data_IF_493712065763
#
_entry.id   IF_493712065763
#
_cell.length_a   1.000
_cell.length_b   1.000
_cell.length_c   1.000
_cell.angle_alpha   90.00
_cell.angle_beta   90.00
_cell.angle_gamma   90.00
#
_symmetry.space_group_name_H-M   'P 1'
#
loop_
_entity.id
_entity.type
_entity.pdbx_description
1 polymer ?
#
# COMPACT_ATOMS: atom_id res chain seq x y z
N UNK A 1 -46.14 -37.06 -19.96
CA UNK A 1 -45.69 -37.74 -20.40
C UNK A 1 -44.48 -38.48 -19.28
N UNK A 2 -44.01 -39.42 -19.96
CA UNK A 2 -43.52 -40.45 -18.72
C UNK A 2 -41.91 -39.70 -18.88
N UNK A 3 -41.71 -39.74 -18.01
CA UNK A 3 -40.00 -38.93 -17.90
C UNK A 3 -39.23 -40.62 -17.66
N UNK A 4 -38.35 -40.43 -18.98
CA UNK A 4 -37.52 -41.58 -19.20
C UNK A 4 -36.09 -41.28 -18.77
N UNK A 5 -34.96 -41.55 -18.48
CA UNK A 5 -33.81 -41.98 -18.16
C UNK A 5 -33.31 -40.90 -18.60
N UNK A 6 -33.27 -40.70 -19.70
CA UNK A 6 -32.87 -39.55 -20.30
C UNK A 6 -33.55 -37.68 -20.33
N UNK A 7 -34.15 -38.11 -20.29
CA UNK A 7 -34.90 -36.48 -19.39
C UNK A 7 -34.86 -36.06 -18.44
N UNK A 8 -34.09 -37.14 -17.12
CA UNK A 8 -33.86 -37.18 -16.07
C UNK A 8 -31.91 -35.97 -16.33
N UNK A 9 -31.64 -37.19 -17.13
CA UNK A 9 -29.89 -36.62 -17.62
C UNK A 9 -30.39 -34.26 -18.25
N UNK A 10 -31.45 -34.23 -19.09
CA UNK A 10 -31.33 -33.17 -19.74
C UNK A 10 -31.57 -32.01 -18.75
N UNK A 11 -32.84 -32.85 -17.80
CA UNK A 11 -33.00 -31.43 -16.39
C UNK A 11 -31.80 -31.77 -15.82
N UNK A 12 -31.29 -32.76 -15.57
CA UNK A 12 -29.95 -32.06 -13.95
C UNK A 12 -28.88 -31.42 -14.93
N UNK A 13 -29.00 -31.59 -16.40
CA UNK A 13 -27.64 -30.61 -16.95
C UNK A 13 -28.51 -29.37 -17.52
N UNK A 14 -29.64 -29.13 -17.54
CA UNK A 14 -30.36 -27.71 -17.70
C UNK A 14 -30.39 -27.22 -16.26
N UNK A 15 -30.39 -27.83 -15.09
CA UNK A 15 -30.77 -27.04 -13.52
C UNK A 15 -29.03 -26.56 -13.75
N UNK A 16 -27.87 -27.85 -13.74
CA UNK A 16 -26.94 -27.22 -13.65
C UNK A 16 -26.14 -25.77 -14.71
N UNK A 17 -27.05 -26.18 -15.72
CA UNK A 17 -26.09 -24.74 -16.59
C UNK A 17 -26.78 -23.28 -15.98
N UNK A 18 -28.50 -23.21 -15.43
CA UNK A 18 -28.90 -22.00 -14.57
C UNK A 18 -28.17 -22.24 -13.42
N UNK A 19 -28.00 -22.89 -12.44
CA UNK A 19 -27.08 -22.94 -11.74
C UNK A 19 -25.59 -22.09 -11.82
N UNK A 20 -25.10 -22.32 -12.45
CA UNK A 20 -23.27 -21.83 -13.08
C UNK A 20 -23.79 -20.30 -13.57
N UNK A 21 -24.98 -20.19 -14.62
CA UNK A 21 -25.44 -18.71 -14.68
C UNK A 21 -25.63 -18.12 -13.52
N UNK A 22 -26.19 -18.48 -12.77
CA UNK A 22 -26.86 -17.83 -12.00
C UNK A 22 -25.96 -17.06 -10.67
N UNK A 23 -25.22 -18.28 -10.62
CA UNK A 23 -23.60 -18.05 -10.07
C UNK A 23 -22.24 -16.56 -10.62
N UNK A 24 -22.46 -16.65 -11.72
CA UNK A 24 -22.15 -15.66 -12.57
C UNK A 24 -22.93 -14.30 -12.35
N UNK A 25 -24.09 -14.18 -12.61
CA UNK A 25 -24.29 -13.08 -12.39
C UNK A 25 -24.33 -12.44 -10.19
N UNK A 26 -24.82 -13.40 -9.85
CA UNK A 26 -24.07 -13.39 -8.23
C UNK A 26 -23.02 -12.72 -8.29
N UNK A 27 -21.59 -12.84 -8.92
CA UNK A 27 -20.43 -12.54 -8.88
C UNK A 27 -20.23 -11.11 -9.84
N UNK A 28 -21.33 -10.68 -10.60
CA UNK A 28 -21.03 -9.57 -11.23
C UNK A 28 -21.04 -8.50 -10.35
N UNK A 29 -20.87 -8.35 -9.08
CA UNK A 29 -20.27 -7.24 -8.21
C UNK A 29 -19.69 -7.15 -7.37
N UNK A 30 -18.58 -8.38 -7.51
CA UNK A 30 -17.12 -8.43 -5.98
C UNK A 30 -16.46 -7.03 -6.80
N UNK A 31 -16.79 -5.81 -6.38
CA UNK A 31 -16.25 -4.58 -7.04
C UNK A 31 -14.52 -4.40 -7.30
N UNK A 32 -14.44 -4.17 -8.42
CA UNK A 32 -12.90 -3.71 -8.57
C UNK A 32 -12.17 -4.77 -8.59
N UNK A 33 -11.91 -5.71 -9.59
CA UNK A 33 -10.36 -6.52 -9.82
C UNK A 33 -9.49 -5.75 -10.26
N UNK A 34 -8.62 -5.42 -9.13
CA UNK A 34 -7.62 -4.27 -9.24
C UNK A 34 -6.82 -5.49 -10.20
N UNK A 35 -7.28 -5.81 -11.41
CA UNK A 35 -6.55 -6.87 -12.62
C UNK A 35 -4.92 -5.87 -13.25
N UNK A 36 -5.01 -4.75 -13.18
CA UNK A 36 -3.74 -4.34 -13.82
C UNK A 36 -2.43 -4.15 -13.08
N UNK A 37 -3.20 -4.54 -11.71
CA UNK A 37 -1.09 -4.20 -11.21
C UNK A 37 -0.52 -5.50 -10.78
N UNK A 38 -1.10 -6.84 -10.63
CA UNK A 38 -1.07 -7.89 -10.49
C UNK A 38 0.49 -8.34 -10.69
N UNK A 39 0.61 -8.06 -12.46
CA UNK A 39 1.81 -8.83 -12.80
C UNK A 39 2.80 -7.60 -12.62
N UNK A 40 2.57 -5.80 -12.50
CA UNK A 40 3.76 -5.44 -12.67
C UNK A 40 4.20 -5.42 -11.22
N UNK A 41 3.46 -5.94 -10.06
CA UNK A 41 4.02 -6.08 -8.48
C UNK A 41 4.96 -7.34 -8.59
N UNK A 42 5.01 -8.08 -9.22
CA UNK A 42 5.83 -9.04 -8.95
C UNK A 42 7.45 -8.45 -9.54
N UNK A 43 7.46 -8.24 -10.87
CA UNK A 43 8.52 -6.88 -11.21
C UNK A 43 9.03 -6.19 -10.11
N UNK A 44 8.48 -5.55 -9.63
CA UNK A 44 8.74 -4.63 -8.67
C UNK A 44 8.98 -4.87 -6.98
N UNK A 45 8.35 -6.14 -6.50
CA UNK A 45 9.01 -6.66 -5.54
C UNK A 45 10.50 -7.17 -5.53
N UNK A 46 10.89 -7.30 -6.68
CA UNK A 46 12.21 -7.45 -6.22
C UNK A 46 13.20 -5.99 -5.78
N UNK A 47 13.47 -5.07 -6.79
CA UNK A 47 13.54 -3.76 -6.22
C UNK A 47 13.08 -3.11 -4.66
N UNK A 48 11.73 -3.31 -4.76
CA UNK A 48 11.42 -2.65 -3.66
C UNK A 48 12.33 -3.56 -2.38
N UNK A 49 12.52 -4.88 -2.06
CA UNK A 49 13.26 -5.96 -1.24
C UNK A 49 14.46 -5.20 -1.30
N UNK A 50 14.92 -5.04 -2.86
CA UNK A 50 16.48 -4.44 -2.59
C UNK A 50 16.88 -2.94 -2.06
N UNK A 51 16.02 -2.37 -2.34
CA UNK A 51 16.01 -1.05 -1.93
C UNK A 51 15.66 -0.92 -0.41
N UNK A 52 14.79 -1.69 0.57
CA UNK A 52 14.96 -1.98 1.68
C UNK A 52 15.31 -2.60 2.54
N UNK A 53 16.49 -3.53 1.54
CA UNK A 53 18.14 -4.07 2.12
C UNK A 53 18.99 -2.68 2.31
N UNK A 54 18.97 -2.07 1.16
CA UNK A 54 20.10 -0.96 0.96
C UNK A 54 20.07 0.04 2.18
N UNK A 55 18.61 0.57 2.71
CA UNK A 55 18.22 1.58 3.80
C UNK A 55 18.87 0.48 5.14
N UNK A 56 18.09 -0.58 5.34
CA UNK A 56 18.70 -1.37 6.48
C UNK A 56 19.84 -1.71 6.46
N UNK A 57 21.04 -1.28 5.70
CA UNK A 57 22.55 -1.19 5.84
C UNK A 57 22.98 -0.27 5.66
N UNK A 58 22.36 0.63 6.28
CA UNK A 58 22.52 2.54 5.77
C UNK A 58 23.26 2.39 7.39
N UNK A 59 24.31 3.07 8.01
CA UNK A 59 24.63 3.12 9.29
C UNK A 59 24.31 4.22 9.86
N UNK A 60 23.88 5.14 9.42
CA UNK A 60 22.58 6.40 10.27
C UNK A 60 21.43 6.51 8.94
N UNK A 61 20.09 6.30 9.43
CA UNK A 61 18.93 5.62 9.07
C UNK A 61 18.35 6.91 9.52
N UNK A 62 17.05 7.80 8.48
CA UNK A 62 16.01 8.30 8.72
C UNK A 62 14.99 7.81 10.19
N UNK A 63 14.59 8.50 11.03
CA UNK A 63 14.27 8.20 11.98
C UNK A 63 12.82 8.78 12.12
N UNK A 64 12.03 8.11 12.47
CA UNK A 64 10.31 8.43 12.40
C UNK A 64 9.89 8.48 13.90
N UNK A 65 9.15 9.70 14.39
CA UNK A 65 9.23 10.12 15.45
C UNK A 65 7.52 10.73 15.34
N UNK A 66 6.97 10.86 16.75
CA UNK A 66 5.58 10.57 16.71
C UNK A 66 5.46 11.84 17.63
N UNK A 67 4.69 12.87 17.84
CA UNK A 67 4.58 14.41 18.40
C UNK A 67 3.53 14.32 17.92
N UNK A 68 3.59 15.56 19.13
CA UNK A 68 1.66 15.98 19.04
C UNK A 68 1.39 17.00 18.32
N UNK A 69 2.12 17.68 17.56
CA UNK A 69 2.19 18.13 15.80
C UNK A 69 2.05 17.71 14.48
N UNK A 70 2.61 16.15 14.63
CA UNK A 70 2.34 14.97 13.80
C UNK A 70 3.62 14.31 14.07
N UNK A 71 3.85 13.62 12.68
CA UNK A 71 4.76 12.60 12.32
C UNK A 71 5.86 13.45 12.02
N UNK A 72 7.05 13.20 12.80
CA UNK A 72 8.71 14.00 12.59
C UNK A 72 9.38 13.16 11.58
N UNK A 73 9.58 13.25 10.67
CA UNK A 73 11.04 12.48 10.25
C UNK A 73 12.87 13.00 9.85
N UNK A 74 13.27 12.45 11.17
CA UNK A 74 14.83 13.59 10.96
C UNK A 74 15.65 12.22 9.99
N UNK A 75 16.20 13.14 9.42
CA UNK A 75 17.62 12.51 8.36
C UNK A 75 18.89 13.15 9.34
N UNK A 76 19.85 11.67 8.82
CA UNK A 76 20.98 12.15 9.16
C UNK A 76 21.41 13.50 8.31
N UNK A 77 22.43 14.47 9.04
CA UNK A 77 23.17 15.10 8.71
C UNK A 77 23.99 15.00 7.47
N UNK A 78 24.38 13.97 7.49
CA UNK A 78 25.36 13.66 6.14
C UNK A 78 23.79 13.77 4.95
N UNK A 79 23.16 13.68 5.24
CA UNK A 79 22.12 13.94 4.24
C UNK A 79 21.67 14.98 3.15
N UNK A 80 22.35 14.93 1.78
CA UNK A 80 22.47 15.99 0.84
C UNK A 80 20.94 17.06 0.61
N UNK A 81 21.51 18.30 0.26
CA UNK A 81 20.21 19.44 0.16
C UNK A 81 19.41 19.34 -0.96
N UNK A 82 19.66 18.38 -2.02
CA UNK A 82 19.03 17.80 -3.12
C UNK A 82 18.42 16.63 -3.03
N UNK A 83 17.77 16.06 -1.51
CA UNK A 83 17.32 14.88 -1.09
C UNK A 83 16.28 15.05 -2.08
N UNK A 84 15.62 13.86 -2.38
CA UNK A 84 14.27 13.55 -3.34
C UNK A 84 13.99 12.35 -2.51
N UNK A 85 12.59 12.28 -1.60
CA UNK A 85 12.22 11.35 -1.55
C UNK A 85 10.31 11.36 -1.15
N UNK A 86 9.73 10.72 -1.05
CA UNK A 86 8.51 10.86 -0.85
C UNK A 86 7.92 9.99 0.28
N UNK A 87 6.97 9.97 0.93
CA UNK A 87 5.99 9.08 2.38
C UNK A 87 4.76 9.02 1.69
N UNK A 88 4.69 7.69 1.71
CA UNK A 88 3.24 7.17 1.48
C UNK A 88 2.75 6.65 3.35
N UNK A 89 1.47 7.31 3.39
CA UNK A 89 0.93 6.74 4.79
C UNK A 89 -0.40 5.83 4.36
N UNK A 90 -0.69 4.65 3.95
CA UNK A 90 -1.41 3.78 3.55
C UNK A 90 -2.52 3.23 5.16
N UNK A 91 -3.59 3.57 4.73
CA UNK A 91 -4.24 2.95 6.17
C UNK A 91 -5.19 1.81 5.92
N UNK A 92 -4.44 0.98 7.03
CA UNK A 92 -5.32 -0.13 6.74
C UNK A 92 -7.00 -0.59 6.79
N UNK A 93 -7.33 0.68 7.42
CA UNK A 93 -8.43 0.62 7.38
C UNK A 93 -9.44 1.64 6.43
N UNK A 94 -8.96 2.45 5.60
CA UNK A 94 -9.62 3.15 4.53
C UNK A 94 -8.74 3.44 3.56
N UNK A 95 -8.27 2.84 2.19
CA UNK A 95 -7.17 3.33 1.22
C UNK A 95 -7.46 5.07 0.98
N UNK A 96 -8.96 4.88 1.08
CA UNK A 96 -9.25 6.60 0.24
C UNK A 96 -8.66 7.62 1.23
N UNK A 97 -7.80 7.43 2.18
CA UNK A 97 -7.72 8.40 2.99
C UNK A 97 -6.23 8.31 3.49
N UNK A 98 -5.21 7.60 2.09
CA UNK A 98 -4.39 7.87 2.03
C UNK A 98 -3.49 8.66 1.78
N UNK A 99 -2.11 9.03 2.39
CA UNK A 99 -1.54 10.06 2.21
C UNK A 99 0.04 10.05 1.87
N UNK A 100 0.15 11.04 0.30
CA UNK A 100 1.35 10.89 -0.31
C UNK A 100 1.46 12.57 -0.16
N UNK A 101 2.73 12.66 0.48
CA UNK A 101 3.29 14.02 0.08
C UNK A 101 5.08 13.64 -0.24
N UNK A 102 5.57 14.25 -1.24
CA UNK A 102 7.07 14.48 -1.32
C UNK A 102 7.50 15.25 -0.34
N UNK A 103 8.92 14.66 -0.12
CA UNK A 103 9.75 15.59 1.27
C UNK A 103 10.48 16.21 0.49
N UNK A 104 10.21 17.44 1.79
CA UNK A 104 11.20 18.52 1.64
C UNK A 104 11.91 18.62 2.61
N UNK A 105 13.08 18.89 2.53
CA UNK A 105 14.11 18.97 3.81
C UNK A 105 14.02 20.33 4.37
N UNK A 106 13.46 20.78 5.70
CA UNK A 106 14.49 21.84 5.81
C UNK A 106 15.96 22.14 6.59
N UNK A 107 15.89 23.28 7.03
CA UNK A 107 17.67 23.34 7.12
C UNK A 107 18.07 22.58 8.44
N UNK A 108 17.49 21.80 9.52
CA UNK A 108 17.37 21.17 10.21
C UNK A 108 17.96 19.54 9.73
N UNK A 109 17.55 19.06 8.20
CA UNK A 109 17.49 18.12 8.17
C UNK A 109 15.92 17.03 8.29
N UNK A 110 14.77 17.59 8.38
CA UNK A 110 13.60 17.33 8.71
C UNK A 110 12.48 17.66 8.40
N UNK A 111 11.82 16.94 8.22
CA UNK A 111 10.24 16.75 7.32
C UNK A 111 9.38 16.29 8.32
N UNK A 112 8.14 17.44 8.33
CA UNK A 112 6.92 16.80 9.34
C UNK A 112 5.52 16.95 8.20
N UNK A 113 4.92 15.65 8.84
CA UNK A 113 3.47 15.69 8.20
C UNK A 113 2.51 15.72 9.01
N UNK A 114 2.12 17.03 9.31
CA UNK A 114 1.32 18.03 10.59
C UNK A 114 0.20 17.06 10.65
N UNK A 115 -0.27 16.95 11.91
CA UNK A 115 -1.15 16.36 12.58
C UNK A 115 -2.81 16.69 11.87
N UNK A 116 -2.98 17.70 11.24
CA UNK A 116 -4.21 18.56 10.74
C UNK A 116 -4.97 17.33 9.63
N UNK A 117 -3.35 16.64 8.40
CA UNK A 117 -3.65 15.56 7.71
C UNK A 117 -3.71 14.36 8.67
N UNK A 118 -3.37 13.91 10.01
CA UNK A 118 -3.95 12.62 10.15
C UNK A 118 -4.90 12.61 10.89
N UNK A 119 -5.03 11.20 10.73
CA UNK A 119 -6.98 10.92 11.48
C UNK A 119 -6.47 9.97 12.32
N UNK A 120 -6.95 9.65 13.55
CA UNK A 120 -6.55 8.59 15.10
C UNK A 120 -6.46 7.22 14.13
N UNK A 121 -5.42 6.24 14.45
CA UNK A 121 -5.73 4.99 13.89
C UNK A 121 -3.90 4.90 13.13
N UNK A 122 -4.04 3.25 13.04
CA UNK A 122 -3.07 2.86 12.31
C UNK A 122 -2.72 3.02 11.05
N UNK A 123 -1.20 3.66 10.63
CA UNK A 123 -0.89 3.82 8.98
C UNK A 123 0.28 2.77 9.02
N UNK A 124 0.28 2.31 7.91
CA UNK A 124 1.58 1.63 7.45
C UNK A 124 1.97 3.19 6.51
N UNK A 125 3.66 3.77 7.34
CA UNK A 125 4.47 3.82 6.90
C UNK A 125 5.59 3.49 5.25
N UNK A 126 5.41 4.04 4.32
CA UNK A 126 6.43 3.85 3.50
C UNK A 126 7.60 5.25 3.18
N UNK A 127 8.57 5.36 3.50
CA UNK A 127 9.28 6.29 3.36
C UNK A 127 10.20 5.47 1.71
N UNK A 128 10.37 6.31 0.79
CA UNK A 128 11.03 6.11 -0.59
C UNK A 128 11.70 7.37 -0.68
N UNK A 129 12.61 6.78 -1.40
CA UNK A 129 13.82 8.07 -1.68
C UNK A 129 15.29 7.47 -2.43
N UNK A 130 15.82 8.45 -3.34
CA UNK A 130 16.72 8.05 -4.11
C UNK A 130 17.98 8.62 -3.85
N UNK A 131 19.11 7.97 -3.46
CA UNK A 131 20.42 8.58 -3.45
C UNK A 131 21.62 8.12 -4.28
N UNK A 132 22.37 8.69 -4.96
CA UNK A 132 23.41 7.88 -5.70
C UNK A 132 23.25 7.02 -6.86
N UNK A 133 22.17 6.94 -7.44
CA UNK A 133 21.38 6.36 -8.82
C UNK A 133 20.67 5.11 -7.69
N UNK A 134 20.50 5.00 -6.35
CA UNK A 134 20.25 3.96 -5.84
C UNK A 134 18.88 4.13 -5.01
N UNK A 135 18.18 3.92 -4.81
CA UNK A 135 16.58 3.67 -4.35
C UNK A 135 16.59 3.12 -3.35
N UNK A 136 16.22 3.93 -1.93
CA UNK A 136 16.43 3.40 -0.24
C UNK A 136 14.33 3.37 0.02
N UNK A 137 14.46 2.54 0.60
CA UNK A 137 12.74 2.14 1.13
C UNK A 137 12.56 1.77 2.80
N UNK A 138 12.18 2.20 3.22
CA UNK A 138 11.46 2.36 4.34
C UNK A 138 10.01 1.86 4.90
N UNK A 139 9.74 0.93 5.72
CA UNK A 139 8.50 0.19 5.76
C UNK A 139 8.08 0.69 7.38
N UNK A 140 7.33 0.83 7.94
CA UNK A 140 6.93 0.99 9.34
C UNK A 140 5.62 0.97 9.67
N UNK A 141 4.93 0.15 10.53
CA UNK A 141 3.83 0.83 11.08
C UNK A 141 3.66 1.57 12.62
N UNK A 142 2.87 2.52 11.98
CA UNK A 142 3.04 3.36 13.36
C UNK A 142 1.87 4.00 13.74
N UNK A 143 1.36 3.92 14.43
CA UNK A 143 0.01 5.10 15.06
C UNK A 143 -0.28 6.22 15.59
N UNK A 144 -0.98 6.96 15.46
CA UNK A 144 -1.45 8.22 15.30
C UNK A 144 -2.76 7.91 16.32
N UNK A 145 -2.55 9.05 17.15
CA UNK A 145 -3.29 9.26 18.51
C UNK A 145 -3.65 11.11 18.67
N UNK A 146 -4.83 11.75 18.06
CA UNK A 146 -4.69 13.16 18.51
C UNK A 146 -4.72 13.44 19.85
N UNK A 147 -3.91 14.56 20.11
CA UNK A 147 -3.27 14.77 21.83
C UNK A 147 -4.41 16.03 22.02
#
# INVERSE_FOLDING_TARGET
>A
MKLNWGHGVAIALGCFMIFILSLLFMAGDTGGMVTENYYEKELHFQDEINAEKRANALTEKPEILVQANGFLVQFPTSTKDDFKGDIFLLRNEDETKDIKTSIRLNDKKNFLIPSVKLIDGEYELTLNWKENNQTYLIKKSIRWISQ
#
